data_IF_327418116335
#
_entry.id   IF_327418116335
#
_cell.length_a   1.000
_cell.length_b   1.000
_cell.length_c   1.000
_cell.angle_alpha   90.00
_cell.angle_beta   90.00
_cell.angle_gamma   90.00
#
_symmetry.space_group_name_H-M   'P 1'
#
loop_
_entity.id
_entity.type
_entity.pdbx_description
1 polymer ?
#
# COMPACT_ATOMS: atom_id res chain seq x y z
N UNK A 1 11.49 -6.15 8.63
CA UNK A 1 10.67 -6.88 8.08
C UNK A 1 10.00 -5.91 7.20
N UNK A 2 9.53 -5.80 6.27
CA UNK A 2 7.98 -5.31 5.57
C UNK A 2 6.65 -6.38 5.10
N UNK A 3 5.53 -5.61 5.57
CA UNK A 3 4.92 -6.23 5.23
C UNK A 3 3.70 -5.20 4.93
N UNK A 4 3.00 -5.69 3.41
CA UNK A 4 1.90 -4.86 2.68
C UNK A 4 0.30 -5.13 3.03
N UNK A 5 -0.46 -4.46 3.37
CA UNK A 5 -2.07 -4.88 3.41
C UNK A 5 -2.48 -3.81 2.61
N UNK A 6 -3.30 -4.48 1.89
CA UNK A 6 -4.53 -3.58 1.34
C UNK A 6 -5.97 -4.03 1.37
N UNK A 7 -6.30 -2.81 1.78
CA UNK A 7 -7.86 -2.67 2.07
C UNK A 7 -8.82 -2.02 1.03
N UNK A 8 -9.62 -3.08 0.46
CA UNK A 8 -10.39 -2.13 -0.20
C UNK A 8 -11.97 -1.61 0.11
N UNK A 9 -12.60 -0.83 -0.32
CA UNK A 9 -13.90 -0.07 0.15
C UNK A 9 -14.55 0.17 -1.49
N UNK A 10 -15.66 0.45 -1.23
CA UNK A 10 -16.96 1.12 -2.26
C UNK A 10 -15.87 2.41 -3.30
N UNK A 11 -15.22 3.20 -2.09
CA UNK A 11 -15.02 4.48 -3.00
C UNK A 11 -13.50 5.26 -2.40
N UNK A 12 -12.77 3.92 -1.87
CA UNK A 12 -11.83 4.01 -1.53
C UNK A 12 -10.23 2.84 -1.81
N UNK A 13 -9.52 2.82 -1.74
CA UNK A 13 -8.42 1.65 -1.29
C UNK A 13 -7.69 2.18 -0.61
N UNK A 14 -7.46 1.46 0.74
CA UNK A 14 -6.32 2.40 1.95
C UNK A 14 -5.11 0.64 1.39
N UNK A 15 -4.08 1.71 1.43
CA UNK A 15 -2.74 0.58 1.22
C UNK A 15 -1.78 1.03 2.76
N UNK A 16 -1.51 0.01 3.47
CA UNK A 16 -0.67 0.23 4.33
C UNK A 16 0.76 -0.39 4.19
N UNK A 17 1.75 -0.22 4.72
CA UNK A 17 2.72 -0.45 4.64
C UNK A 17 3.70 -0.86 6.02
N UNK A 18 3.90 -1.59 6.75
CA UNK A 18 4.69 -1.99 7.52
C UNK A 18 5.85 -1.92 7.43
N UNK A 19 6.59 -1.26 8.26
CA UNK A 19 7.97 -1.68 7.98
C UNK A 19 9.02 -1.76 9.59
N UNK A 20 9.94 -2.39 9.50
CA UNK A 20 10.27 -2.40 11.17
C UNK A 20 11.48 -3.09 11.01
N UNK A 21 12.39 -2.82 11.92
CA UNK A 21 13.70 -2.94 12.57
C UNK A 21 14.08 -4.24 13.29
N UNK A 22 15.00 -4.41 13.45
CA UNK A 22 15.68 -5.98 14.26
C UNK A 22 15.35 -5.34 15.60
N UNK A 23 15.27 -4.22 16.09
CA UNK A 23 15.08 -4.58 17.40
C UNK A 23 13.33 -4.02 17.79
N UNK A 24 12.34 -3.86 16.73
CA UNK A 24 10.83 -4.45 17.21
C UNK A 24 10.33 -2.93 16.82
N UNK A 25 10.96 -1.70 16.22
CA UNK A 25 10.18 -0.30 16.17
C UNK A 25 9.88 -0.85 14.99
N UNK A 26 8.36 -0.80 14.54
CA UNK A 26 7.73 -0.92 13.49
C UNK A 26 6.24 0.49 12.60
N UNK A 27 6.45 0.78 11.99
CA UNK A 27 6.25 2.08 11.32
C UNK A 27 5.14 1.64 10.41
N UNK A 28 3.87 2.01 10.41
CA UNK A 28 2.96 1.73 9.47
C UNK A 28 2.64 3.29 8.93
N UNK A 29 2.50 3.11 7.66
CA UNK A 29 2.15 4.19 6.54
C UNK A 29 1.05 3.63 6.08
N UNK A 30 0.29 4.38 6.37
CA UNK A 30 -1.29 4.52 5.47
C UNK A 30 -1.61 5.39 4.12
N UNK A 31 -1.83 4.68 2.96
CA UNK A 31 -2.03 5.72 1.67
C UNK A 31 -3.38 5.29 1.25
N UNK A 32 -4.03 6.39 1.42
CA UNK A 32 -5.39 6.30 0.91
C UNK A 32 -5.29 6.73 -0.69
N UNK A 33 -6.44 5.99 -1.54
CA UNK A 33 -5.86 5.61 -2.92
C UNK A 33 -7.59 5.81 -3.69
N UNK A 34 -8.19 7.21 -4.26
CA UNK A 34 -9.05 6.48 -4.97
C UNK A 34 -8.90 5.70 -5.94
N UNK A 35 -10.03 5.34 -6.59
CA UNK A 35 -10.32 3.79 -7.82
C UNK A 35 -9.33 4.34 -8.38
N UNK A 36 -9.54 5.53 -8.98
CA UNK A 36 -8.38 5.83 -10.57
C UNK A 36 -7.17 5.90 -10.12
N UNK A 37 -6.44 6.43 -8.77
CA UNK A 37 -5.12 6.24 -8.62
C UNK A 37 -5.21 4.90 -8.31
N UNK A 38 -5.84 3.91 -7.75
CA UNK A 38 -5.64 2.27 -7.23
C UNK A 38 -5.31 1.90 -8.64
N UNK A 39 -6.16 2.04 -9.82
CA UNK A 39 -5.53 1.72 -11.08
C UNK A 39 -4.45 1.99 -11.90
N UNK A 40 -3.82 3.19 -11.81
CA UNK A 40 -2.99 3.57 -12.30
C UNK A 40 -1.78 2.98 -11.63
N UNK A 41 -1.85 2.67 -9.97
CA UNK A 41 -0.61 1.87 -9.25
C UNK A 41 -0.58 0.57 -9.90
N UNK A 42 -1.86 -0.15 -10.19
CA UNK A 42 -1.81 -1.55 -10.52
C UNK A 42 -1.10 -1.32 -12.26
N UNK A 43 -1.65 -0.68 -12.75
CA UNK A 43 -0.96 -0.59 -13.77
C UNK A 43 0.83 -0.39 -13.87
N UNK A 44 1.31 0.40 -13.30
CA UNK A 44 2.63 0.82 -13.23
C UNK A 44 3.51 -0.65 -12.42
N UNK A 45 2.61 -1.46 -11.32
CA UNK A 45 3.17 -2.69 -11.30
C UNK A 45 3.04 -4.32 -12.05
N UNK A 46 2.12 -3.59 -12.98
CA UNK A 46 2.02 -4.59 -14.18
C UNK A 46 3.11 -4.34 -15.44
N UNK A 47 3.54 -3.45 -15.49
CA UNK A 47 4.48 -2.82 -16.49
C UNK A 47 5.56 -2.09 -15.57
N UNK A 48 6.24 -3.03 -15.30
CA UNK A 48 7.91 -2.74 -15.15
C UNK A 48 8.75 -2.00 -15.79
N UNK A 49 9.25 -1.10 -15.88
CA UNK A 49 10.49 -0.66 -17.16
C UNK A 49 11.38 -1.31 -16.63
#
# INVERSE_FOLDING_TARGET
MTKIEVEHMSFQTVLTIWTGTNKGAATATLIYLTPKQRQQLIKALQNPE
#
